data_IF_740128607179
#
_entry.id   IF_740128607179
#
_cell.length_a   1.000
_cell.length_b   1.000
_cell.length_c   1.000
_cell.angle_alpha   90.00
_cell.angle_beta   90.00
_cell.angle_gamma   90.00
#
_symmetry.space_group_name_H-M   'P 1'
#
loop_
_entity.id
_entity.type
_entity.pdbx_description
1 polymer ?
#
# COMPACT_ATOMS: atom_id res chain seq x y z
N UNK A 1 19.17 -5.45 6.28
CA UNK A 1 17.70 -5.42 5.83
C UNK A 1 17.42 -6.91 4.70
N UNK A 2 16.25 -7.45 5.07
CA UNK A 2 16.00 -8.04 4.56
C UNK A 2 15.44 -8.01 2.55
N UNK A 3 14.98 -8.65 1.56
CA UNK A 3 14.58 -7.72 0.39
C UNK A 3 13.47 -7.68 0.07
N UNK A 4 12.45 -8.48 0.99
CA UNK A 4 10.80 -8.60 1.05
C UNK A 4 10.64 -7.80 2.57
N UNK A 5 10.88 -7.62 3.00
CA UNK A 5 10.77 -7.77 4.98
C UNK A 5 11.80 -6.73 5.52
N UNK A 6 10.92 -5.88 6.83
CA UNK A 6 12.16 -5.12 7.89
C UNK A 6 13.13 -6.47 8.39
N UNK A 7 12.91 -7.72 8.00
CA UNK A 7 13.57 -8.51 9.00
C UNK A 7 14.92 -9.05 8.35
N UNK A 8 15.72 -9.95 9.04
CA UNK A 8 16.74 -10.68 8.47
C UNK A 8 16.58 -11.31 7.23
N UNK A 9 17.85 -11.63 6.15
CA UNK A 9 17.66 -12.28 5.03
C UNK A 9 17.17 -13.78 5.50
N UNK A 10 18.13 -14.25 6.31
CA UNK A 10 17.97 -15.46 7.22
C UNK A 10 16.48 -15.84 7.65
N UNK A 11 15.92 -15.31 7.71
CA UNK A 11 14.26 -15.53 8.32
C UNK A 11 13.78 -15.61 7.05
N UNK A 12 13.96 -14.56 6.03
CA UNK A 12 13.06 -14.76 4.50
C UNK A 12 13.41 -15.96 3.99
N UNK A 13 14.99 -16.73 4.17
CA UNK A 13 15.63 -17.84 3.10
C UNK A 13 14.75 -18.94 4.23
N UNK A 14 14.60 -18.85 5.45
CA UNK A 14 14.24 -20.24 6.14
C UNK A 14 12.42 -20.34 6.20
N UNK A 15 11.40 -19.18 5.36
CA UNK A 15 9.95 -18.72 5.05
C UNK A 15 9.74 -19.58 3.84
N UNK A 16 10.82 -19.33 3.14
CA UNK A 16 10.87 -19.90 1.50
C UNK A 16 11.40 -21.32 1.79
N UNK A 17 11.74 -21.49 2.27
CA UNK A 17 12.48 -23.28 2.39
C UNK A 17 11.31 -23.86 1.23
N UNK A 18 10.51 -24.21 1.24
CA UNK A 18 9.74 -25.06 0.84
C UNK A 18 9.96 -24.33 -0.97
N UNK A 19 9.76 -23.46 -1.27
CA UNK A 19 10.06 -22.53 -2.98
C UNK A 19 11.09 -23.44 -2.79
N UNK A 20 11.91 -23.08 -2.36
CA UNK A 20 13.73 -23.64 -2.60
C UNK A 20 13.67 -24.84 -2.76
N UNK A 21 13.43 -25.68 -1.67
CA UNK A 21 12.85 -27.16 -2.28
C UNK A 21 12.21 -27.85 -3.49
N UNK A 22 11.02 -27.01 -3.60
CA UNK A 22 10.00 -27.74 -4.86
C UNK A 22 11.27 -26.90 -5.79
N UNK A 23 11.90 -25.94 -6.48
CA UNK A 23 12.80 -26.18 -7.61
C UNK A 23 13.80 -26.33 -7.20
N UNK A 24 14.44 -27.12 -6.44
CA UNK A 24 15.86 -27.77 -6.36
C UNK A 24 15.73 -28.99 -6.61
N UNK A 25 14.46 -29.76 -5.86
CA UNK A 25 14.29 -31.26 -6.25
C UNK A 25 14.25 -31.69 -7.56
N UNK A 26 14.03 -30.85 -8.60
CA UNK A 26 12.96 -31.29 -9.94
C UNK A 26 12.07 -31.79 -9.82
N UNK A 27 11.01 -32.22 -8.63
CA UNK A 27 10.15 -33.55 -8.47
C UNK A 27 9.04 -32.61 -9.59
N UNK A 28 8.25 -32.54 -10.48
CA UNK A 28 7.48 -31.67 -11.35
C UNK A 28 6.08 -31.95 -10.58
N UNK A 29 5.54 -32.52 -9.08
CA UNK A 29 4.43 -33.06 -8.55
C UNK A 29 4.35 -31.99 -7.10
N UNK A 30 5.83 -31.33 -6.64
CA UNK A 30 5.63 -30.75 -5.76
C UNK A 30 5.20 -29.29 -5.37
N UNK A 31 5.14 -28.78 -6.25
CA UNK A 31 5.07 -27.29 -6.07
C UNK A 31 3.56 -26.58 -6.07
N UNK A 32 2.31 -27.85 -5.96
CA UNK A 32 0.90 -27.39 -6.22
C UNK A 32 1.09 -27.43 -4.47
N UNK A 33 1.30 -28.58 -3.88
CA UNK A 33 0.96 -28.63 -2.49
C UNK A 33 2.16 -27.57 -1.32
N UNK A 34 3.54 -26.94 -2.17
CA UNK A 34 3.86 -25.87 -1.44
C UNK A 34 3.37 -24.62 -1.74
N UNK A 35 2.56 -24.46 -2.85
CA UNK A 35 1.42 -23.12 -3.27
C UNK A 35 0.46 -23.14 -2.38
N UNK A 36 -0.31 -24.60 -2.05
CA UNK A 36 -0.96 -24.62 -0.90
C UNK A 36 -0.70 -24.47 0.19
N UNK A 37 0.10 -24.83 0.78
CA UNK A 37 1.10 -23.91 1.90
C UNK A 37 1.16 -22.75 2.31
N UNK A 38 1.61 -22.32 1.13
CA UNK A 38 1.67 -20.39 1.25
C UNK A 38 0.47 -20.10 1.39
N UNK A 39 -0.76 -20.56 0.32
CA UNK A 39 -1.64 -20.23 0.35
C UNK A 39 -2.47 -20.05 1.63
N UNK A 40 -2.56 -21.13 2.38
CA UNK A 40 -3.12 -21.31 3.60
C UNK A 40 -2.36 -20.55 4.63
N UNK A 41 -1.05 -20.37 4.91
CA UNK A 41 -0.60 -19.71 5.90
C UNK A 41 -0.30 -17.91 5.41
N UNK A 42 -0.67 -18.16 3.99
CA UNK A 42 -1.00 -16.24 3.84
C UNK A 42 -2.36 -15.76 4.19
N UNK A 43 -3.25 -16.99 4.23
CA UNK A 43 -5.10 -16.96 4.00
C UNK A 43 -5.22 -16.13 2.40
N UNK A 44 -4.61 -16.23 1.49
CA UNK A 44 -5.02 -15.47 0.24
C UNK A 44 -5.68 -17.18 -0.35
N UNK A 45 -7.40 -16.58 -1.12
CA UNK A 45 -8.10 -17.01 -1.54
C UNK A 45 -7.81 -17.91 -3.32
N UNK A 46 -7.25 -16.62 -3.64
CA UNK A 46 -6.71 -17.22 -5.22
C UNK A 46 -6.11 -18.31 -5.51
N UNK A 47 -4.61 -18.16 -4.24
CA UNK A 47 -3.83 -18.59 -4.26
C UNK A 47 -4.15 -20.39 -4.10
N UNK A 48 -4.77 -20.34 -3.06
CA UNK A 48 -5.31 -21.63 -3.05
C UNK A 48 -6.08 -22.07 -3.88
N UNK A 49 -7.33 -21.59 -4.68
CA UNK A 49 -7.60 -21.68 -5.62
C UNK A 49 -6.83 -22.33 -7.17
N UNK A 50 -5.63 -21.73 -7.16
CA UNK A 50 -4.91 -21.48 -8.41
C UNK A 50 -4.47 -23.00 -7.81
N UNK A 51 -3.58 -23.50 -6.73
CA UNK A 51 -2.85 -24.89 -6.07
C UNK A 51 -4.12 -26.18 -6.58
N UNK A 52 -5.25 -25.73 -6.20
CA UNK A 52 -6.55 -27.04 -7.05
C UNK A 52 -6.50 -27.22 -8.15
N UNK A 53 -6.19 -26.35 -9.22
CA UNK A 53 -6.47 -26.01 -10.66
C UNK A 53 -5.02 -26.70 -10.63
N UNK A 54 -3.72 -26.17 -10.58
CA UNK A 54 -2.17 -27.22 -10.57
C UNK A 54 -2.78 -28.37 -9.94
N UNK A 55 -3.05 -28.87 -8.99
CA UNK A 55 -2.78 -30.11 -8.44
C UNK A 55 -4.05 -31.13 -9.60
N UNK A 56 -5.06 -30.80 -10.24
CA UNK A 56 -6.13 -31.68 -10.87
C UNK A 56 -5.27 -31.56 -12.03
N UNK A 57 -4.68 -30.49 -12.60
CA UNK A 57 -3.90 -30.52 -14.17
C UNK A 57 -2.80 -31.89 -13.96
N UNK A 58 -2.14 -31.82 -12.66
CA UNK A 58 -1.09 -32.96 -12.69
C UNK A 58 -2.07 -34.04 -12.35
N UNK A 59 -2.84 -34.50 -11.95
CA UNK A 59 -3.23 -35.81 -11.61
C UNK A 59 -3.44 -35.88 -13.22
N UNK A 60 -4.69 -35.44 -14.10
CA UNK A 60 -5.02 -35.67 -14.95
C UNK A 60 -3.47 -35.90 -15.92
N UNK A 61 -2.54 -35.29 -16.08
CA UNK A 61 -0.85 -35.46 -16.79
C UNK A 61 -0.84 -36.93 -15.96
N UNK A 62 -0.95 -37.19 -14.76
CA UNK A 62 -0.21 -38.25 -14.26
C UNK A 62 -1.45 -39.68 -14.86
N UNK A 63 -2.70 -39.50 -14.87
CA UNK A 63 -3.69 -40.13 -15.77
C UNK A 63 -3.04 -40.46 -17.37
N UNK A 64 -3.32 -39.74 -17.77
CA UNK A 64 -3.29 -39.59 -18.97
C UNK A 64 -1.81 -40.33 -19.24
N UNK A 65 -0.36 -40.14 -18.40
CA UNK A 65 0.70 -40.88 -19.10
C UNK A 65 0.51 -42.16 -18.42
N UNK A 66 -0.21 -42.62 -17.59
CA UNK A 66 -0.15 -44.05 -17.26
C UNK A 66 -1.41 -44.62 -18.44
N UNK A 67 -2.22 -43.99 -18.97
CA UNK A 67 -3.22 -44.78 -20.13
C UNK A 67 -1.91 -44.87 -21.50
N UNK A 68 -1.03 -43.46 -21.82
CA UNK A 68 -0.15 -44.01 -23.21
C UNK A 68 1.37 -44.81 -22.41
N UNK A 69 1.34 -45.33 -21.13
CA UNK A 69 2.80 -45.90 -20.89
C UNK A 69 3.06 -46.99 -21.31
N UNK A 70 4.24 -47.44 -22.21
CA UNK A 70 4.53 -48.55 -22.72
C UNK A 70 4.10 -48.06 -24.19
N UNK A 71 3.30 -47.74 -24.40
CA UNK A 71 3.00 -47.49 -26.31
C UNK A 71 3.99 -46.46 -26.91
N UNK A 72 5.02 -45.88 -26.44
CA UNK A 72 6.06 -44.88 -27.26
C UNK A 72 5.82 -44.24 -27.87
N UNK A 73 4.32 -43.53 -27.56
CA UNK A 73 3.40 -42.92 -28.32
C UNK A 73 3.76 -41.09 -28.54
N UNK A 74 3.20 -40.74 -29.04
CA UNK A 74 2.97 -39.26 -29.23
C UNK A 74 2.44 -38.63 -27.89
N UNK A 75 0.90 -39.49 -27.73
CA UNK A 75 0.70 -39.23 -26.44
C UNK A 75 1.42 -39.35 -24.98
N UNK A 76 2.59 -40.07 -25.06
CA UNK A 76 3.74 -39.98 -23.43
C UNK A 76 4.70 -39.20 -23.84
N UNK A 77 4.92 -38.55 -25.00
CA UNK A 77 5.49 -37.25 -25.23
C UNK A 77 4.86 -36.28 -24.95
N UNK A 78 3.96 -35.88 -24.98
CA UNK A 78 2.98 -34.83 -24.48
C UNK A 78 2.64 -34.71 -23.39
N UNK A 79 2.59 -35.91 -22.77
CA UNK A 79 2.42 -36.19 -21.00
C UNK A 79 3.56 -35.13 -20.22
N UNK A 80 5.15 -36.05 -20.90
CA UNK A 80 6.14 -35.19 -20.20
C UNK A 80 6.99 -33.83 -20.31
N UNK A 81 6.27 -33.27 -21.66
CA UNK A 81 6.33 -31.86 -21.86
C UNK A 81 5.39 -31.14 -21.16
N UNK A 82 4.21 -31.88 -20.88
CA UNK A 82 3.37 -31.11 -19.99
C UNK A 82 3.56 -31.04 -18.40
N UNK A 83 4.69 -32.43 -18.08
CA UNK A 83 5.09 -32.30 -16.78
C UNK A 83 6.06 -31.08 -16.62
N UNK A 84 7.36 -30.59 -17.74
CA UNK A 84 8.68 -29.99 -17.45
C UNK A 84 7.24 -28.32 -17.64
N UNK A 85 6.28 -28.52 -18.63
CA UNK A 85 5.83 -26.95 -18.32
C UNK A 85 5.13 -26.90 -16.97
N UNK A 86 3.98 -27.67 -16.56
CA UNK A 86 3.54 -27.05 -15.19
C UNK A 86 5.28 -26.73 -14.13
N UNK A 87 5.88 -27.58 -14.17
CA UNK A 87 6.67 -27.53 -13.55
C UNK A 87 7.92 -26.09 -13.23
N UNK A 88 7.83 -25.30 -14.64
CA UNK A 88 8.23 -24.80 -14.78
C UNK A 88 7.25 -23.68 -14.55
N UNK A 89 6.07 -23.48 -15.17
CA UNK A 89 5.20 -22.43 -14.74
C UNK A 89 4.49 -22.32 -13.37
N UNK A 90 4.65 -23.86 -12.28
CA UNK A 90 4.24 -23.60 -11.29
C UNK A 90 5.11 -22.94 -10.28
N UNK A 91 6.68 -23.17 -10.62
CA UNK A 91 8.03 -22.59 -9.74
C UNK A 91 7.78 -21.50 -10.21
N UNK A 92 8.10 -20.38 -10.88
CA UNK A 92 8.24 -19.64 -11.57
C UNK A 92 6.67 -18.73 -11.34
N UNK A 93 5.55 -19.35 -10.96
CA UNK A 93 4.42 -18.62 -9.88
C UNK A 93 4.74 -18.33 -8.50
N UNK A 94 5.43 -19.64 -7.91
CA UNK A 94 5.86 -19.69 -6.46
C UNK A 94 6.99 -18.43 -5.99
N UNK A 95 7.98 -17.83 -7.35
CA UNK A 95 8.73 -17.32 -7.40
C UNK A 95 8.01 -15.44 -7.07
N UNK A 96 7.35 -15.38 -8.24
CA UNK A 96 6.70 -14.70 -8.51
C UNK A 96 5.63 -13.75 -7.25
N UNK A 97 5.02 -15.13 -6.19
CA UNK A 97 4.52 -14.97 -4.98
C UNK A 97 5.05 -14.53 -3.80
N UNK A 98 6.38 -14.98 -3.88
CA UNK A 98 6.96 -15.07 -2.43
C UNK A 98 7.09 -13.63 -1.89
N UNK A 99 7.62 -12.28 -2.86
CA UNK A 99 7.67 -11.44 -2.26
C UNK A 99 6.15 -11.01 -0.94
N UNK A 100 5.24 -10.64 -1.90
CA UNK A 100 3.93 -10.56 -1.18
C UNK A 100 3.76 -11.57 0.18
N UNK A 101 3.84 -12.84 -0.27
CA UNK A 101 3.99 -14.19 0.91
C UNK A 101 4.89 -14.20 2.07
N UNK A 102 5.73 -13.13 1.77
CA UNK A 102 6.95 -12.95 3.02
C UNK A 102 6.02 -11.20 3.65
N UNK A 103 5.85 -10.29 2.70
CA UNK A 103 5.32 -9.71 3.33
C UNK A 103 4.05 -9.57 4.43
N UNK A 104 3.02 -10.79 3.95
CA UNK A 104 1.70 -11.02 4.79
C UNK A 104 2.15 -11.74 6.04
N UNK A 105 3.33 -12.74 6.16
CA UNK A 105 3.57 -13.59 6.76
C UNK A 105 4.37 -12.33 8.89
N UNK A 106 5.09 -11.32 7.82
CA UNK A 106 5.28 -10.55 8.73
C UNK A 106 4.35 -9.69 9.42
N UNK A 107 3.26 -9.44 8.34
CA UNK A 107 1.92 -8.62 8.84
C UNK A 107 1.24 -9.68 10.26
N UNK A 108 0.97 -11.28 9.91
CA UNK A 108 1.05 -12.00 10.98
C UNK A 108 1.44 -12.30 11.85
N UNK A 109 2.67 -11.27 12.33
CA UNK A 109 3.15 -11.63 13.38
C UNK A 109 2.70 -10.29 14.22
N UNK A 110 2.06 -9.16 13.70
CA UNK A 110 1.55 -7.98 14.60
C UNK A 110 -0.22 -8.46 14.68
N UNK A 111 -0.38 -8.82 13.56
CA UNK A 111 -2.17 -8.75 13.72
C UNK A 111 -2.52 -10.74 13.24
N UNK A 112 -3.91 -11.28 13.64
CA UNK A 112 -4.36 -12.54 12.90
C UNK A 112 -4.59 -11.88 11.53
N UNK A 113 -4.21 -12.78 10.70
CA UNK A 113 -4.05 -12.31 9.35
C UNK A 113 -6.08 -13.34 8.94
N UNK A 114 -7.08 -12.31 8.11
CA UNK A 114 -8.36 -12.85 7.51
C UNK A 114 -7.99 -13.36 6.10
N UNK A 115 -8.93 -14.23 5.82
CA UNK A 115 -8.60 -14.53 4.45
C UNK A 115 -9.10 -13.68 3.45
N UNK A 116 -8.16 -13.10 2.13
CA UNK A 116 -8.77 -12.34 1.29
C UNK A 116 -9.06 -13.20 -0.05
N UNK A 117 -9.59 -12.51 -1.22
CA UNK A 117 -9.25 -12.90 -2.30
C UNK A 117 -8.41 -13.06 -3.15
N UNK A 118 -7.73 -11.94 -3.34
CA UNK A 118 -6.45 -11.15 -4.00
C UNK A 118 -5.57 -10.33 -3.12
N UNK A 119 -4.25 -10.61 -3.10
CA UNK A 119 -3.10 -9.78 -2.52
C UNK A 119 -3.57 -8.10 -3.83
N UNK A 120 -3.73 -8.31 -4.74
CA UNK A 120 -3.37 -7.11 -5.95
C UNK A 120 -5.33 -5.92 -5.65
N UNK A 121 -6.06 -7.07 -5.73
CA UNK A 121 -7.43 -6.38 -5.30
C UNK A 121 -7.53 -5.91 -4.10
N UNK A 122 -6.98 -6.36 -2.79
CA UNK A 122 -7.20 -6.34 -1.99
C UNK A 122 -6.35 -4.41 -1.45
N UNK A 123 -4.88 -4.73 -2.28
CA UNK A 123 -4.01 -3.30 -1.89
C UNK A 123 -4.77 -2.11 -2.97
N UNK A 124 -5.50 -2.86 -3.88
CA UNK A 124 -6.28 -1.77 -5.44
C UNK A 124 -7.48 -1.47 -3.81
N UNK A 125 -7.98 -2.42 -3.00
CA UNK A 125 -9.13 -1.42 -2.25
C UNK A 125 -8.55 -1.26 -1.11
N UNK A 126 -7.35 -1.05 -0.75
CA UNK A 126 -6.65 -0.32 0.45
C UNK A 126 -6.36 1.29 -0.26
N UNK A 127 -5.80 1.24 -1.44
CA UNK A 127 -5.75 2.60 -2.34
C UNK A 127 -7.05 3.21 -2.59
N UNK A 128 -8.03 2.67 -3.25
CA UNK A 128 -9.47 2.82 -3.45
C UNK A 128 -9.76 3.19 -1.91
N UNK A 129 -9.82 2.76 -0.97
CA UNK A 129 -10.28 3.37 0.52
C UNK A 129 -9.60 4.54 0.40
N UNK A 130 -8.20 4.54 0.18
CA UNK A 130 -7.69 6.26 0.30
C UNK A 130 -8.15 7.31 -0.53
N UNK A 131 -8.72 6.24 -2.07
CA UNK A 131 -9.27 7.00 -2.77
C UNK A 131 -10.60 8.00 -2.63
N UNK A 132 -11.37 7.34 -1.62
CA UNK A 132 -12.73 7.70 -1.09
C UNK A 132 -12.74 8.65 0.09
N UNK A 133 -11.66 9.15 -0.14
CA UNK A 133 -11.66 10.52 1.20
C UNK A 133 -11.99 12.18 0.14
N UNK A 134 -13.48 12.06 0.10
CA UNK A 134 -13.42 13.66 -0.14
C UNK A 134 -13.00 14.78 0.57
N UNK A 135 -12.22 15.97 0.59
CA UNK A 135 -11.93 16.81 0.84
C UNK A 135 -12.54 17.52 2.44
N UNK A 136 -14.40 16.89 2.58
CA UNK A 136 -15.13 17.26 3.63
C UNK A 136 -14.97 16.15 4.58
N UNK A 137 -15.30 14.74 3.89
CA UNK A 137 -14.82 13.27 5.06
C UNK A 137 -13.65 13.87 5.92
N UNK A 138 -12.49 14.73 5.18
CA UNK A 138 -11.23 14.36 5.87
C UNK A 138 -11.31 15.69 6.75
N UNK A 139 -11.74 16.86 6.68
CA UNK A 139 -12.03 17.82 7.44
C UNK A 139 -13.04 17.37 8.40
N UNK A 140 -14.33 16.30 8.41
CA UNK A 140 -14.95 15.65 9.39
C UNK A 140 -13.98 14.54 10.38
N UNK A 141 -13.28 13.34 9.73
CA UNK A 141 -12.61 13.14 10.48
C UNK A 141 -11.34 14.14 11.58
N UNK A 142 -10.91 14.97 11.03
CA UNK A 142 -10.24 15.69 11.29
C UNK A 142 -10.92 16.20 12.97
N UNK A 143 -11.91 16.83 12.67
CA UNK A 143 -13.34 17.39 13.48
C UNK A 143 -13.52 16.27 14.68
N UNK A 144 -13.39 15.45 14.15
CA UNK A 144 -13.74 14.00 14.87
C UNK A 144 -12.72 14.10 16.37
N UNK A 145 -11.31 14.03 15.66
CA UNK A 145 -10.73 13.04 16.54
C UNK A 145 -10.04 14.13 17.54
N UNK A 146 -10.46 15.60 16.84
CA UNK A 146 -10.21 16.66 17.48
C UNK A 146 -10.73 16.67 18.77
N UNK A 147 -11.98 16.35 18.91
CA UNK A 147 -13.21 16.10 20.12
C UNK A 147 -12.53 14.62 21.08
N UNK A 148 -12.30 13.74 20.46
CA UNK A 148 -11.62 12.92 21.05
C UNK A 148 -10.30 12.20 21.93
N UNK A 149 -9.06 13.19 21.33
CA UNK A 149 -8.21 13.67 21.83
C UNK A 149 -7.90 14.97 22.94
N UNK A 150 -7.48 14.84 23.79
CA UNK A 150 -7.29 15.62 25.32
C UNK A 150 -6.21 16.83 25.34
N UNK A 151 -5.25 16.25 24.53
CA UNK A 151 -3.95 16.87 24.35
C UNK A 151 -4.51 18.29 23.16
N UNK A 152 -4.40 19.23 23.94
CA UNK A 152 -4.45 20.64 23.24
C UNK A 152 -3.60 20.84 22.76
N UNK A 153 -2.49 20.64 22.52
CA UNK A 153 -1.38 20.84 21.58
C UNK A 153 -1.92 20.21 20.15
N UNK A 154 -2.26 18.55 20.40
CA UNK A 154 -2.43 17.96 18.83
C UNK A 154 -3.72 18.85 18.68
N UNK A 155 -4.87 19.39 19.39
CA UNK A 155 -6.29 19.94 18.84
C UNK A 155 -5.70 21.37 18.23
N UNK A 156 -4.34 22.19 18.64
CA UNK A 156 -4.16 23.21 17.92
C UNK A 156 -3.88 22.99 16.69
N UNK A 157 -2.57 21.96 16.49
CA UNK A 157 -1.92 21.59 15.08
C UNK A 157 -3.24 21.19 14.35
N UNK A 158 -4.37 19.97 14.86
CA UNK A 158 -5.30 19.87 13.83
C UNK A 158 -6.34 21.21 13.29
N UNK A 159 -6.50 21.93 14.51
CA UNK A 159 -6.86 23.57 13.81
C UNK A 159 -6.35 24.03 13.01
N UNK A 160 -4.77 24.16 12.59
CA UNK A 160 -3.96 24.86 11.91
C UNK A 160 -4.45 24.14 10.63
N UNK A 161 -4.56 22.39 10.75
CA UNK A 161 -4.05 22.09 9.33
C UNK A 161 -5.74 21.36 8.70
N UNK A 162 -7.17 22.00 9.40
CA UNK A 162 -8.33 22.31 8.94
C UNK A 162 -8.43 23.53 8.70
N UNK A 163 -7.87 24.81 9.25
CA UNK A 163 -7.79 26.25 8.44
C UNK A 163 -7.01 26.35 7.09
N UNK A 164 -5.81 26.18 7.34
CA UNK A 164 -5.19 25.66 5.61
C UNK A 164 -5.95 25.17 4.58
N UNK A 165 -6.86 24.08 4.89
CA UNK A 165 -7.59 22.71 4.20
C UNK A 165 -8.75 23.75 3.66
N UNK A 166 -9.57 24.24 4.71
CA UNK A 166 -10.70 25.09 4.53
C UNK A 166 -10.18 26.61 3.18
N UNK A 167 -9.37 26.85 3.45
CA UNK A 167 -8.47 28.00 2.50
C UNK A 167 -8.30 27.55 1.26
N UNK A 168 -7.93 26.75 0.96
CA UNK A 168 -7.50 25.65 0.21
C UNK A 168 -8.71 25.53 -0.54
N UNK A 169 -9.82 24.44 -0.17
CA UNK A 169 -11.26 24.46 -0.57
C UNK A 169 -11.97 25.38 -0.96
N UNK A 170 -11.55 26.43 -0.44
CA UNK A 170 -12.78 27.77 -0.53
C UNK A 170 -12.01 28.17 -1.82
N UNK A 171 -11.17 28.38 -2.84
CA UNK A 171 -10.47 29.13 -3.49
C UNK A 171 -9.59 27.95 -4.65
N UNK A 172 -9.88 26.96 -4.41
CA UNK A 172 -9.53 25.68 -5.54
C UNK A 172 -9.68 24.54 -5.27
N UNK A 173 -10.89 23.72 -5.45
CA UNK A 173 -11.38 21.97 -5.18
C UNK A 173 -10.01 21.32 -5.73
N UNK A 174 -9.51 21.11 -7.23
CA UNK A 174 -8.55 20.67 -7.39
C UNK A 174 -7.35 20.26 -6.68
N UNK A 175 -6.65 21.58 -5.96
CA UNK A 175 -5.61 21.71 -5.32
C UNK A 175 -5.98 21.32 -4.18
N UNK A 176 -7.61 21.58 -3.43
CA UNK A 176 -7.39 20.89 -2.16
C UNK A 176 -7.51 19.18 -2.15
N UNK A 177 -7.61 18.45 -3.62
CA UNK A 177 -8.00 16.93 -3.60
C UNK A 177 -6.21 16.22 -3.53
N UNK A 178 -5.59 17.38 -4.65
CA UNK A 178 -3.86 17.22 -4.27
C UNK A 178 -3.45 17.02 -2.83
N UNK A 179 -3.89 18.14 -2.39
CA UNK A 179 -3.44 18.41 -1.23
C UNK A 179 -3.84 17.07 -0.21
N UNK A 180 -4.83 16.86 0.14
CA UNK A 180 -5.58 15.82 0.47
C UNK A 180 -4.71 14.27 0.41
N UNK A 181 -4.39 13.87 -0.79
CA UNK A 181 -3.36 12.71 -1.98
C UNK A 181 -2.42 12.90 -0.95
N UNK A 182 -1.61 14.03 -0.97
CA UNK A 182 -0.20 14.51 -0.17
C UNK A 182 -0.41 13.72 1.39
N UNK A 183 -1.53 14.55 2.23
CA UNK A 183 -1.60 14.52 3.30
C UNK A 183 -2.36 14.11 4.07
N UNK A 184 -3.04 13.16 3.17
CA UNK A 184 -4.04 12.38 3.92
C UNK A 184 -4.06 10.97 5.15
N UNK A 185 -2.38 11.23 4.93
CA UNK A 185 -1.79 10.08 6.21
C UNK A 185 -1.88 10.42 7.74
N UNK A 186 -2.21 11.98 7.90
CA UNK A 186 -2.30 12.78 8.65
C UNK A 186 -3.70 12.23 9.64
N UNK A 187 -4.96 11.67 9.22
CA UNK A 187 -6.03 11.10 9.85
C UNK A 187 -5.37 9.80 10.49
N UNK A 188 -4.65 8.92 9.98
CA UNK A 188 -4.48 7.96 10.67
C UNK A 188 -3.65 7.69 11.55
N UNK A 189 -2.87 8.51 11.59
CA UNK A 189 -1.86 8.83 12.65
C UNK A 189 -2.46 9.83 13.82
N UNK A 190 -3.61 10.37 13.78
CA UNK A 190 -4.38 10.92 14.78
C UNK A 190 -5.56 9.46 15.04
N UNK A 191 -5.84 8.68 14.78
CA UNK A 191 -6.30 7.45 14.92
C UNK A 191 -5.22 6.22 16.20
N UNK A 192 -4.19 6.34 15.51
CA UNK A 192 -3.54 5.61 15.95
C UNK A 192 -3.29 6.40 17.61
N UNK A 193 -2.88 7.21 17.32
CA UNK A 193 -2.91 8.04 19.24
C UNK A 193 -4.16 8.29 19.86
N UNK A 194 -5.27 8.38 19.43
CA UNK A 194 -6.13 8.13 20.00
C UNK A 194 -6.79 6.84 20.47
N UNK A 195 -6.35 5.84 19.39
CA UNK A 195 -6.41 4.55 20.46
C UNK A 195 -5.02 3.92 21.18
N UNK A 196 -4.12 4.72 21.15
CA UNK A 196 -2.68 4.63 22.22
C UNK A 196 -3.02 5.80 23.45
N UNK A 197 -4.22 7.02 23.51
CA UNK A 197 -4.85 7.27 24.37
C UNK A 197 -5.82 6.72 25.41
N UNK A 198 -6.84 6.07 24.57
CA UNK A 198 -7.92 5.34 25.43
C UNK A 198 -7.18 3.98 25.59
N UNK A 199 -6.14 2.87 25.68
CA UNK A 199 -5.76 1.81 25.82
C UNK A 199 -5.34 2.26 27.11
N UNK A 200 -5.41 3.23 28.27
CA UNK A 200 -4.91 3.55 29.18
C UNK A 200 -3.60 2.96 30.12
N UNK A 201 -2.69 2.32 28.99
CA UNK A 201 -1.80 1.46 29.31
C UNK A 201 -0.59 2.41 29.66
N UNK A 202 -0.29 2.46 30.66
CA UNK A 202 1.20 2.95 31.35
C UNK A 202 2.68 2.53 31.28
N UNK A 203 2.73 2.23 30.39
CA UNK A 203 4.21 0.92 29.95
C UNK A 203 4.58 2.36 29.07
N UNK A 204 6.36 2.21 29.38
CA UNK A 204 7.27 3.14 28.69
C UNK A 204 7.48 2.82 27.36
N UNK A 205 7.01 1.95 26.85
CA UNK A 205 6.80 1.67 25.19
C UNK A 205 5.43 2.35 24.75
N UNK A 206 4.38 2.76 25.25
CA UNK A 206 3.02 3.54 24.96
C UNK A 206 3.32 4.65 25.19
N UNK A 207 4.33 5.48 26.39
CA UNK A 207 4.59 6.59 26.40
C UNK A 207 5.37 6.91 25.08
N UNK A 208 6.27 6.84 24.99
CA UNK A 208 7.64 7.01 23.86
C UNK A 208 6.49 6.69 22.37
N UNK A 209 5.75 5.87 22.22
CA UNK A 209 5.19 5.80 21.24
C UNK A 209 4.14 7.18 21.29
N UNK A 210 3.97 7.50 21.79
CA UNK A 210 2.65 8.79 22.35
C UNK A 210 3.18 10.04 21.55
N UNK A 211 4.51 9.85 22.68
CA UNK A 211 4.95 11.22 22.18
C UNK A 211 5.58 11.48 20.96
N UNK A 212 6.08 9.90 20.09
CA UNK A 212 6.73 10.09 18.85
C UNK A 212 5.19 10.42 17.79
N UNK A 213 4.36 10.31 18.14
CA UNK A 213 3.08 10.21 17.13
C UNK A 213 2.66 11.70 16.98
N UNK A 214 2.86 12.48 18.61
CA UNK A 214 3.10 13.91 18.84
C UNK A 214 3.69 14.26 17.85
N UNK A 215 5.07 14.43 18.06
CA UNK A 215 6.25 14.65 17.26
C UNK A 215 5.78 14.86 15.79
N UNK A 216 5.73 13.55 15.11
CA UNK A 216 4.66 13.34 13.59
C UNK A 216 3.49 14.79 13.10
N UNK A 217 3.03 14.29 14.19
CA UNK A 217 1.40 15.54 13.88
C UNK A 217 2.01 16.64 13.84
N UNK A 218 3.30 16.98 14.96
CA UNK A 218 3.60 18.59 14.52
C UNK A 218 4.44 19.10 13.58
N UNK A 219 5.40 17.51 13.20
CA UNK A 219 5.65 17.74 11.87
C UNK A 219 4.82 17.76 10.48
N UNK A 220 3.79 17.01 10.88
CA UNK A 220 2.83 16.84 9.71
C UNK A 220 1.94 18.79 9.19
N UNK A 221 1.84 19.34 10.55
CA UNK A 221 1.28 20.56 10.46
C UNK A 221 2.11 21.23 10.08
N UNK A 222 3.63 21.26 10.69
CA UNK A 222 4.26 22.19 9.51
C UNK A 222 4.68 21.97 8.17
N UNK A 223 4.67 20.38 7.77
CA UNK A 223 4.99 20.30 6.50
C UNK A 223 3.49 20.89 5.75
N UNK A 224 2.82 20.46 6.42
CA UNK A 224 0.91 20.94 5.68
C UNK A 224 1.29 23.42 5.44
N UNK A 225 1.56 23.91 6.41
CA UNK A 225 2.38 25.47 6.40
C UNK A 225 2.66 25.77 5.45
N UNK A 226 3.98 24.66 5.48
CA UNK A 226 5.34 25.15 4.16
C UNK A 226 4.59 24.96 2.74
N UNK A 227 3.69 23.63 2.77
CA UNK A 227 3.45 23.53 1.04
C UNK A 227 2.14 24.37 1.42
N UNK A 228 1.40 24.99 1.95
CA UNK A 228 -0.05 26.44 1.70
C UNK A 228 1.11 27.51 1.58
N UNK A 229 2.00 27.67 2.44
CA UNK A 229 2.77 28.90 1.92
C UNK A 229 4.11 28.91 0.68
N UNK A 230 3.93 28.21 0.27
CA UNK A 230 4.48 27.74 -1.02
C UNK A 230 3.92 27.97 -2.11
N UNK A 231 2.69 27.47 -1.77
CA UNK A 231 2.05 27.69 -3.19
C UNK A 231 1.37 28.83 -3.46
N UNK A 232 1.27 29.73 -1.99
CA UNK A 232 0.34 30.92 -2.38
C UNK A 232 2.04 32.11 -2.75
N UNK A 233 2.99 31.90 -2.96
CA UNK A 233 4.25 31.88 -3.00
C UNK A 233 4.51 31.86 -4.61
N UNK A 234 3.99 31.06 -5.38
CA UNK A 234 3.96 30.60 -6.67
C UNK A 234 3.03 31.43 -7.04
N UNK A 235 1.85 31.48 -6.96
CA UNK A 235 0.76 31.78 -7.58
C UNK A 235 0.84 33.41 -7.19
N UNK A 236 1.47 34.17 -6.01
CA UNK A 236 1.97 35.57 -6.26
C UNK A 236 3.04 35.95 -7.60
N UNK A 237 3.68 35.21 -7.70
CA UNK A 237 4.97 35.19 -8.79
C UNK A 237 4.19 34.93 -9.90
N UNK A 238 3.28 34.34 -10.29
CA UNK A 238 2.55 34.41 -11.53
C UNK A 238 1.16 35.63 -11.88
N UNK A 239 0.61 36.30 -10.44
CA UNK A 239 -0.15 37.48 -10.37
C UNK A 239 0.70 38.49 -10.82
N UNK A 240 2.08 38.30 -10.41
CA UNK A 240 2.92 39.68 -10.72
C UNK A 240 3.25 39.74 -12.01
N UNK A 241 3.83 38.92 -12.57
CA UNK A 241 4.32 38.47 -13.74
C UNK A 241 3.01 38.86 -15.29
N UNK A 242 1.88 38.40 -14.86
CA UNK A 242 0.20 38.55 -15.76
C UNK A 242 0.73 40.40 -15.68
N UNK A 243 0.79 40.89 -13.98
CA UNK A 243 0.88 42.54 -13.95
C UNK A 243 1.33 43.49 -14.67
N UNK A 244 2.85 42.89 -14.66
CA UNK A 244 4.06 43.42 -15.68
C UNK A 244 3.29 43.85 -16.36
N UNK A 245 3.05 42.41 -17.52
CA UNK A 245 2.93 41.86 -18.58
C UNK A 245 1.64 43.15 -19.01
N UNK A 246 0.73 42.80 -18.52
CA UNK A 246 -0.45 43.80 -18.42
C UNK A 246 -0.30 45.23 -18.57
N UNK A 247 0.58 46.30 -17.20
CA UNK A 247 1.08 47.04 -17.29
C UNK A 247 2.10 47.55 -18.52
N UNK A 248 2.64 46.91 -19.20
CA UNK A 248 2.93 46.59 -20.21
C UNK A 248 2.83 47.19 -21.77
N UNK A 249 1.73 46.45 -21.68
CA UNK A 249 0.53 46.04 -22.62
C UNK A 249 -0.33 47.10 -22.67
N UNK A 250 -0.34 48.04 -21.30
CA UNK A 250 -1.44 49.13 -21.55
C UNK A 250 -0.54 50.83 -21.92
N UNK A 251 0.87 50.49 -21.47
CA UNK A 251 2.16 51.45 -21.91
C UNK A 251 2.50 51.12 -23.42
N UNK A 252 2.28 49.97 -23.81
CA UNK A 252 2.37 49.76 -25.40
C UNK A 252 1.28 50.15 -26.16
N UNK A 253 0.21 50.51 -25.37
CA UNK A 253 -0.86 51.13 -26.11
C UNK A 253 -1.23 52.32 -26.23
N UNK A 254 -0.84 52.97 -25.21
CA UNK A 254 -0.68 54.54 -24.96
C UNK A 254 -1.65 54.79 -23.99
N UNK A 255 -2.39 53.88 -23.29
CA UNK A 255 -3.18 53.77 -22.25
C UNK A 255 -2.89 54.02 -20.79
N UNK A 256 -1.14 54.42 -20.63
CA UNK A 256 -0.91 54.76 -19.41
C UNK A 256 0.60 55.49 -20.23
N UNK A 257 0.55 56.77 -19.73
CA UNK A 257 1.91 57.81 -19.47
C UNK A 257 3.04 57.80 -18.70
N UNK A 258 4.09 57.09 -19.20
CA UNK A 258 4.78 57.22 -18.10
C UNK A 258 5.67 58.37 -17.46
N UNK A 259 5.12 58.34 -16.00
CA UNK A 259 5.90 59.76 -15.36
C UNK A 259 7.23 60.33 -15.42
#
# INVERSE_FOLDING_TARGET
MGWATKKSRRWELSKLGWTFASILLFIPHIHPFVMMSQATKSKVRAWYALAWVLLLGEIGLMYAFYIFWGALSQGMLLTIGGFLTSYIVGNGLLLRQAKSYLQRLELAEVRPLTWIDSVGKQRQLELAQRAMETPQTFISKLLYYKKEINNKSIQNHVDSIVRLFQLLEKKDTQEAERFLVRHGTVVNILREYDALENTRLHNTVTMESRKKLEGVIAQAASAIEMDVTNLIKSRLLDVSAESEVYIQTLKNRNLLKDE
#
